data_IF_844296790994
#
_entry.id   IF_844296790994
#
_cell.length_a   1.000
_cell.length_b   1.000
_cell.length_c   1.000
_cell.angle_alpha   90.00
_cell.angle_beta   90.00
_cell.angle_gamma   90.00
#
_symmetry.space_group_name_H-M   'P 1'
#
loop_
_entity.id
_entity.type
_entity.pdbx_description
1 polymer ?
#
# COMPACT_ATOMS: atom_id res chain seq x y z
N UNK A 1 -18.41 59.38 -6.27
CA UNK A 1 -18.05 59.34 -5.08
C UNK A 1 -17.80 57.90 -4.41
N UNK A 2 -16.76 57.37 -4.41
CA UNK A 2 -16.40 55.98 -4.53
C UNK A 2 -16.71 54.68 -5.14
N UNK A 3 -14.81 54.88 -5.46
CA UNK A 3 -14.34 54.06 -6.05
C UNK A 3 -14.31 52.72 -5.09
N UNK A 4 -14.62 51.35 -5.11
CA UNK A 4 -14.20 50.20 -4.51
C UNK A 4 -12.93 49.98 -4.37
N UNK A 5 -12.09 51.28 -3.51
CA UNK A 5 -10.69 50.87 -3.29
C UNK A 5 -10.92 49.68 -1.94
N UNK A 6 -11.17 48.17 -2.43
CA UNK A 6 -10.70 47.52 -1.77
C UNK A 6 -9.63 47.20 -1.91
N UNK A 7 -8.54 47.53 -1.54
CA UNK A 7 -6.93 46.54 -2.14
C UNK A 7 -6.82 44.91 -1.97
N UNK A 8 -6.12 44.56 -2.98
CA UNK A 8 -6.98 42.77 -3.12
C UNK A 8 -5.71 42.14 -1.78
N UNK A 9 -5.87 43.13 -0.88
CA UNK A 9 -5.31 42.87 0.63
C UNK A 9 -5.99 40.97 1.36
N UNK A 10 -6.99 40.84 0.96
CA UNK A 10 -7.75 39.62 0.86
C UNK A 10 -7.30 38.60 0.46
N UNK A 11 -6.60 38.78 -1.29
CA UNK A 11 -6.49 37.83 -2.32
C UNK A 11 -5.05 37.20 -2.05
N UNK A 12 -4.11 37.89 -1.63
CA UNK A 12 -3.12 36.83 -0.88
C UNK A 12 -3.17 36.41 -0.01
N UNK A 13 -3.70 36.67 1.53
CA UNK A 13 -4.27 35.78 2.41
C UNK A 13 -5.11 35.20 2.44
N UNK A 14 -6.41 35.22 1.34
CA UNK A 14 -7.14 34.10 0.90
C UNK A 14 -6.04 32.96 -0.25
N UNK A 15 -5.34 33.22 -0.63
CA UNK A 15 -4.96 31.79 -1.22
C UNK A 15 -3.47 31.52 -0.20
N UNK A 16 -3.19 32.00 0.57
CA UNK A 16 -2.56 31.69 2.15
C UNK A 16 -2.90 30.74 2.67
N UNK A 17 -4.56 31.26 3.11
CA UNK A 17 -5.33 30.23 3.58
C UNK A 17 -5.73 29.25 2.87
N UNK A 18 -6.33 29.15 1.46
CA UNK A 18 -6.36 28.10 0.28
C UNK A 18 -5.32 27.29 0.22
N UNK A 19 -4.25 27.65 0.59
CA UNK A 19 -2.72 26.53 0.37
C UNK A 19 -2.47 25.72 1.63
N UNK A 20 -3.20 26.76 2.69
CA UNK A 20 -2.56 26.00 3.93
C UNK A 20 -3.80 24.96 4.43
N UNK A 21 -4.88 25.42 3.63
CA UNK A 21 -5.97 24.50 3.86
C UNK A 21 -5.95 23.14 3.12
N UNK A 22 -5.41 23.06 2.06
CA UNK A 22 -4.95 21.82 0.79
C UNK A 22 -3.85 21.35 1.38
N UNK A 23 -2.91 21.75 2.22
CA UNK A 23 -1.71 21.23 2.48
C UNK A 23 -2.02 19.91 3.33
N UNK A 24 -2.90 20.91 4.59
CA UNK A 24 -3.19 20.21 6.11
C UNK A 24 -4.51 19.15 5.49
N UNK A 25 -5.39 19.35 4.34
CA UNK A 25 -6.01 18.48 3.98
C UNK A 25 -5.47 17.10 2.85
N UNK A 26 -4.48 17.21 2.00
CA UNK A 26 -3.83 16.77 1.27
C UNK A 26 -3.01 15.46 2.95
N UNK A 27 -2.26 16.42 3.80
CA UNK A 27 -1.78 15.50 4.51
C UNK A 27 -2.47 14.46 5.35
N UNK A 28 -3.91 14.87 5.39
CA UNK A 28 -4.78 14.28 6.65
C UNK A 28 -5.12 13.11 5.12
N UNK A 29 -5.42 13.49 4.26
CA UNK A 29 -6.37 12.49 3.40
C UNK A 29 -5.42 11.58 2.20
N UNK A 30 -4.56 12.08 2.14
CA UNK A 30 -3.43 11.37 0.97
C UNK A 30 -2.86 10.21 1.48
N UNK A 31 -3.16 9.01 1.00
CA UNK A 31 -1.64 8.05 1.02
C UNK A 31 -0.51 8.06 1.21
N UNK A 32 0.62 8.17 2.06
CA UNK A 32 1.77 8.26 1.30
C UNK A 32 2.24 7.60 0.78
N UNK A 33 1.84 6.11 -0.37
CA UNK A 33 2.54 5.87 -1.04
C UNK A 33 1.98 6.80 -2.38
N UNK A 34 1.08 7.86 -2.20
CA UNK A 34 1.04 8.83 -3.39
C UNK A 34 2.54 9.70 -3.77
N UNK A 35 2.74 10.32 -2.41
CA UNK A 35 3.77 10.93 -2.18
C UNK A 35 5.37 10.42 -2.51
N UNK A 36 5.26 9.18 -2.21
CA UNK A 36 6.98 8.30 -2.53
C UNK A 36 6.77 7.05 -3.43
N UNK A 37 7.84 6.89 -4.52
CA UNK A 37 8.36 5.56 -4.30
C UNK A 37 8.22 4.71 -3.51
N UNK A 38 8.88 4.95 -2.28
CA UNK A 38 9.37 4.04 -1.77
C UNK A 38 8.21 4.07 -0.72
N UNK A 39 7.32 4.78 -0.31
CA UNK A 39 6.02 4.49 0.58
C UNK A 39 4.68 3.95 -0.54
N UNK A 40 5.16 4.23 -1.92
CA UNK A 40 4.41 3.21 -3.01
C UNK A 40 5.01 1.25 -2.61
N UNK A 41 6.42 1.28 -2.49
CA UNK A 41 6.75 0.13 -2.94
C UNK A 41 6.67 -0.78 -1.33
N UNK A 42 6.45 -0.15 -0.33
CA UNK A 42 5.85 -0.74 1.17
C UNK A 42 4.60 -0.81 0.59
N UNK A 43 3.78 0.11 0.48
CA UNK A 43 2.41 -0.23 0.33
C UNK A 43 1.97 -1.72 -0.58
N UNK A 44 2.81 -1.67 -1.62
CA UNK A 44 2.60 -2.78 -2.71
C UNK A 44 3.38 -4.08 -2.06
N UNK A 45 4.11 -4.24 -1.18
CA UNK A 45 4.66 -5.27 -0.34
C UNK A 45 3.79 -5.69 0.83
N UNK A 46 3.25 -4.91 1.07
CA UNK A 46 2.20 -5.03 2.80
C UNK A 46 0.93 -5.54 1.65
N UNK A 47 0.32 -5.35 0.81
CA UNK A 47 -1.00 -5.94 -0.03
C UNK A 47 -0.60 -7.21 -0.42
N UNK A 48 1.10 -7.07 -1.18
CA UNK A 48 0.95 -8.85 -1.53
C UNK A 48 0.73 -10.09 -0.64
N UNK A 49 1.62 -8.85 1.15
CA UNK A 49 1.56 -10.57 2.27
C UNK A 49 0.42 -10.44 2.23
N UNK A 50 -0.43 -9.37 2.38
CA UNK A 50 -1.98 -9.31 2.61
C UNK A 50 -2.80 -10.64 2.28
N UNK A 51 -2.59 -10.53 0.91
CA UNK A 51 -3.25 -10.68 0.24
C UNK A 51 -2.47 -12.71 -0.40
N UNK A 52 -1.29 -12.72 0.11
CA UNK A 52 -1.32 -13.93 0.64
C UNK A 52 -1.64 -14.93 1.34
N UNK A 53 -1.97 -13.89 2.70
CA UNK A 53 -2.41 -14.36 4.07
C UNK A 53 -4.17 -14.74 3.82
N UNK A 54 -4.39 -13.99 2.85
CA UNK A 54 -6.36 -14.30 2.57
C UNK A 54 -6.54 -15.31 1.85
N UNK A 55 -5.49 -16.01 0.46
CA UNK A 55 -5.34 -17.27 -0.24
C UNK A 55 -5.20 -18.25 1.08
N UNK A 56 -4.03 -18.24 1.74
CA UNK A 56 -3.80 -19.59 2.91
C UNK A 56 -5.08 -19.44 4.18
N UNK A 57 -5.58 -18.61 4.36
CA UNK A 57 -6.88 -18.23 5.17
C UNK A 57 -8.10 -19.67 4.19
N UNK A 58 -8.30 -18.51 3.47
CA UNK A 58 -9.54 -19.15 2.46
C UNK A 58 -8.89 -20.33 1.62
N UNK A 59 -7.87 -20.75 2.12
CA UNK A 59 -7.73 -22.43 1.57
C UNK A 59 -7.91 -22.98 2.23
N UNK A 60 -8.23 -22.79 3.85
CA UNK A 60 -8.92 -23.27 5.16
C UNK A 60 -7.92 -25.17 4.96
N UNK A 61 -7.09 -24.98 4.86
CA UNK A 61 -6.17 -26.97 4.85
C UNK A 61 -6.01 -27.28 3.81
N UNK A 62 -7.33 -26.57 2.68
CA UNK A 62 -7.39 -27.67 1.23
C UNK A 62 -6.45 -27.32 0.35
N UNK A 63 -5.44 -26.29 0.38
CA UNK A 63 -4.28 -26.29 -0.38
C UNK A 63 -3.77 -27.31 -0.57
N UNK A 64 -3.33 -28.75 -0.09
CA UNK A 64 -2.77 -29.98 0.17
C UNK A 64 -1.43 -29.55 0.75
N UNK A 65 -0.33 -31.26 0.34
CA UNK A 65 0.67 -31.15 1.18
C UNK A 65 1.81 -30.66 0.27
N UNK A 66 1.68 -29.87 -0.69
CA UNK A 66 2.64 -28.97 -0.97
C UNK A 66 2.55 -27.77 -0.80
N UNK A 67 1.02 -27.13 -0.51
CA UNK A 67 1.24 -25.97 -0.19
C UNK A 67 1.19 -25.78 1.61
N UNK A 68 0.84 -26.66 2.32
CA UNK A 68 1.48 -26.85 3.88
C UNK A 68 2.71 -26.87 3.67
N UNK A 69 3.65 -27.70 3.11
CA UNK A 69 5.19 -27.56 3.01
C UNK A 69 5.81 -26.06 2.81
N UNK A 70 5.18 -25.20 1.76
CA UNK A 70 5.66 -24.40 1.09
C UNK A 70 5.13 -23.14 1.76
N UNK A 71 4.47 -23.17 2.76
CA UNK A 71 3.96 -22.46 3.80
C UNK A 71 4.86 -22.33 4.82
N UNK A 72 4.95 -23.82 5.54
CA UNK A 72 6.05 -24.04 6.54
C UNK A 72 7.33 -23.62 6.18
N UNK A 73 8.19 -23.88 5.11
CA UNK A 73 9.29 -23.40 3.86
C UNK A 73 9.25 -21.38 4.38
N UNK A 74 7.88 -21.32 4.01
CA UNK A 74 7.82 -19.64 4.35
C UNK A 74 8.09 -18.77 5.46
N UNK A 75 7.33 -19.73 6.48
CA UNK A 75 7.81 -19.53 7.89
C UNK A 75 9.16 -19.26 8.52
N UNK A 76 9.47 -20.95 8.03
CA UNK A 76 11.08 -20.60 8.66
C UNK A 76 12.16 -19.67 7.83
N UNK A 77 12.20 -19.33 6.89
CA UNK A 77 12.88 -18.51 6.01
C UNK A 77 12.40 -17.16 6.64
N UNK A 78 11.30 -16.65 7.14
CA UNK A 78 10.87 -15.12 7.44
C UNK A 78 12.05 -15.28 8.97
N UNK A 79 11.59 -16.55 9.50
CA UNK A 79 12.56 -16.43 10.96
C UNK A 79 13.76 -15.50 11.03
N UNK A 80 14.75 -15.51 9.91
CA UNK A 80 15.87 -14.72 10.38
C UNK A 80 15.76 -13.66 9.35
N UNK A 81 16.46 -12.01 9.62
CA UNK A 81 16.25 -10.79 8.77
C UNK A 81 16.63 -11.07 7.37
N UNK A 82 17.68 -11.95 6.70
CA UNK A 82 17.97 -11.86 5.77
C UNK A 82 17.66 -13.20 4.92
N UNK A 83 16.42 -14.14 5.12
CA UNK A 83 15.46 -14.81 4.56
C UNK A 83 14.09 -14.21 4.57
N UNK A 84 13.78 -13.10 5.38
CA UNK A 84 12.66 -12.22 5.33
C UNK A 84 12.87 -11.31 3.96
N UNK A 85 14.22 -11.12 3.93
CA UNK A 85 14.03 -9.42 3.11
C UNK A 85 14.57 -10.39 1.69
N UNK A 86 14.83 -11.65 1.65
CA UNK A 86 14.86 -12.16 0.36
C UNK A 86 13.88 -12.87 -0.21
N UNK A 87 12.79 -13.16 1.28
CA UNK A 87 11.53 -13.81 0.47
C UNK A 87 10.87 -12.18 0.18
N UNK A 88 10.91 -11.07 0.92
CA UNK A 88 10.39 -9.87 0.17
C UNK A 88 10.73 -9.41 -1.20
N UNK A 89 11.70 -9.87 -1.49
CA UNK A 89 12.54 -9.68 -3.05
C UNK A 89 11.55 -10.84 -3.97
N UNK A 90 10.87 -11.48 -3.41
CA UNK A 90 10.65 -12.60 -4.10
C UNK A 90 8.72 -12.19 -4.53
N UNK A 91 8.66 -11.76 -3.28
CA UNK A 91 7.38 -11.49 -3.27
C UNK A 91 6.85 -10.14 -4.03
N UNK A 92 8.21 -9.30 -4.11
CA UNK A 92 8.18 -7.74 -5.07
C UNK A 92 7.81 -8.36 -6.02
N UNK A 93 7.87 -9.49 -6.93
CA UNK A 93 8.06 -9.41 -8.13
C UNK A 93 6.59 -9.63 -8.39
N UNK A 94 6.09 -8.39 -10.32
CA UNK A 94 4.79 -8.24 -10.46
C UNK A 94 3.92 -9.14 -10.53
N UNK A 95 4.47 -10.24 -11.06
CA UNK A 95 3.63 -11.21 -11.41
C UNK A 95 3.08 -12.21 -9.90
N UNK A 96 3.90 -11.99 -8.53
CA UNK A 96 3.41 -12.48 -7.78
C UNK A 96 1.59 -12.16 -7.22
N UNK A 97 1.93 -10.73 -7.25
CA UNK A 97 0.33 -9.91 -7.39
C UNK A 97 -0.69 -10.56 -8.11
N UNK A 98 -0.55 -10.42 -9.59
CA UNK A 98 -1.27 -10.62 -10.34
C UNK A 98 -1.92 -12.50 -10.19
N UNK A 99 -1.31 -13.02 -9.86
CA UNK A 99 -1.41 -14.35 -9.59
C UNK A 99 -2.29 -14.78 -8.01
N UNK A 100 -1.54 -13.83 -7.27
CA UNK A 100 -2.92 -13.89 -6.12
C UNK A 100 -4.48 -13.28 -5.97
N UNK A 101 -4.09 -12.37 -6.29
CA UNK A 101 -5.68 -12.20 -7.35
C UNK A 101 -6.46 -13.30 -7.82
N UNK A 102 -5.85 -13.45 -9.10
CA UNK A 102 -6.47 -14.56 -9.37
C UNK A 102 -6.44 -15.79 -8.94
N UNK A 103 -5.94 -16.73 -7.81
CA UNK A 103 -6.06 -17.33 -6.73
C UNK A 103 -6.96 -17.24 -5.99
N UNK A 104 -7.12 -16.29 -5.69
CA UNK A 104 -8.44 -15.47 -4.69
C UNK A 104 -10.07 -15.84 -5.37
N UNK A 105 -9.49 -15.45 -6.39
CA UNK A 105 -10.92 -15.70 -7.48
C UNK A 105 -11.29 -16.73 -7.44
N UNK A 106 -10.02 -17.64 -7.35
CA UNK A 106 -10.42 -19.30 -7.92
C UNK A 106 -10.94 -20.30 -6.67
N UNK A 107 -10.77 -19.92 -5.52
CA UNK A 107 -11.22 -20.20 -3.72
C UNK A 107 -12.20 -19.49 -3.72
N UNK A 108 -12.75 -18.01 -3.94
CA UNK A 108 -14.19 -18.13 -3.48
C UNK A 108 -15.56 -18.66 -3.81
#
# INVERSE_FOLDING_TARGET
GGGFDNPSVYSDDLAALIRGIEERTAAATESPAVRSPDALLAAHQDLTRTLLAVVHDTLDGRGGALWDDAWRLAAAVEADTAGADALDAVLAHPYTRTWLVDALADVD
#
